data_IF_952001414264
#
_entry.id   IF_952001414264
#
_cell.length_a   1.000
_cell.length_b   1.000
_cell.length_c   1.000
_cell.angle_alpha   90.00
_cell.angle_beta   90.00
_cell.angle_gamma   90.00
#
_symmetry.space_group_name_H-M   'P 1'
#
loop_
_entity.id
_entity.type
_entity.pdbx_description
1 polymer ?
#
# COMPACT_ATOMS: atom_id res chain seq x y z
N UNK A 1 26.95 -50.45 -56.79
CA UNK A 1 26.37 -49.38 -55.98
C UNK A 1 25.31 -49.63 -55.76
N UNK A 2 24.92 -49.33 -53.96
CA UNK A 2 23.74 -50.06 -53.36
C UNK A 2 23.47 -48.88 -52.55
N UNK A 3 22.68 -47.98 -52.84
CA UNK A 3 22.20 -47.08 -52.30
C UNK A 3 20.92 -47.31 -51.03
N UNK A 4 20.98 -46.83 -49.98
CA UNK A 4 19.73 -47.16 -49.26
C UNK A 4 19.32 -45.53 -48.48
N UNK A 5 18.34 -46.13 -48.69
CA UNK A 5 17.35 -44.70 -48.51
C UNK A 5 16.72 -45.10 -47.20
N UNK A 6 17.32 -44.21 -46.08
CA UNK A 6 16.60 -44.29 -44.28
C UNK A 6 15.32 -43.14 -44.60
N UNK A 7 14.29 -43.72 -44.49
CA UNK A 7 13.15 -42.93 -43.99
C UNK A 7 13.59 -42.70 -42.81
N UNK A 8 13.20 -41.57 -42.46
CA UNK A 8 13.22 -40.68 -40.74
C UNK A 8 11.05 -40.41 -40.21
N UNK A 9 11.32 -41.37 -39.38
CA UNK A 9 9.62 -41.43 -38.57
C UNK A 9 9.67 -40.72 -38.19
N UNK A 10 8.82 -39.41 -38.30
CA UNK A 10 8.89 -37.69 -36.94
C UNK A 10 7.41 -38.43 -36.29
N UNK A 11 7.94 -38.21 -34.78
CA UNK A 11 6.54 -39.03 -34.25
C UNK A 11 6.25 -37.85 -33.65
N UNK A 12 4.93 -37.58 -33.78
CA UNK A 12 3.80 -36.38 -33.42
C UNK A 12 3.52 -36.94 -31.86
N UNK A 13 4.07 -36.05 -30.91
CA UNK A 13 3.10 -36.23 -29.70
C UNK A 13 1.98 -35.66 -29.50
N UNK A 14 1.19 -36.03 -28.95
CA UNK A 14 -0.27 -35.57 -29.69
C UNK A 14 -0.62 -35.17 -27.83
N UNK A 15 -0.17 -33.94 -27.09
CA UNK A 15 -0.49 -33.80 -25.78
C UNK A 15 -2.24 -33.43 -25.93
N UNK A 16 -2.91 -33.89 -25.29
CA UNK A 16 -3.85 -34.09 -24.97
C UNK A 16 -3.96 -32.76 -23.68
N UNK A 17 -4.42 -31.55 -23.77
CA UNK A 17 -4.81 -31.13 -22.19
C UNK A 17 -6.50 -31.19 -21.94
N UNK A 18 -6.27 -31.95 -20.51
CA UNK A 18 -7.50 -32.19 -20.40
C UNK A 18 -8.02 -31.29 -19.44
N UNK A 19 -8.72 -30.33 -19.63
CA UNK A 19 -9.69 -29.46 -19.28
C UNK A 19 -10.63 -30.13 -18.09
N UNK A 20 -10.19 -29.80 -16.25
CA UNK A 20 -10.66 -30.10 -15.64
C UNK A 20 -11.39 -28.64 -15.18
N UNK A 21 -12.68 -29.15 -15.35
CA UNK A 21 -14.10 -27.98 -14.93
C UNK A 21 -13.78 -28.00 -13.62
N UNK A 22 -13.14 -26.65 -13.36
CA UNK A 22 -13.44 -27.11 -11.15
C UNK A 22 -14.80 -26.33 -10.93
N UNK A 23 -15.50 -26.87 -10.35
CA UNK A 23 -16.73 -26.72 -9.61
C UNK A 23 -15.88 -25.52 -8.98
N UNK A 24 -17.36 -24.45 -9.05
CA UNK A 24 -17.10 -23.35 -7.90
C UNK A 24 -17.57 -23.85 -6.71
N UNK A 25 -16.85 -23.94 -5.41
CA UNK A 25 -17.24 -23.84 -4.13
C UNK A 25 -17.02 -22.77 -3.35
N UNK A 26 -17.96 -23.07 -2.16
CA UNK A 26 -18.39 -21.82 -1.03
C UNK A 26 -17.41 -22.49 0.00
N UNK A 27 -16.48 -22.04 0.28
CA UNK A 27 -15.95 -22.09 1.85
C UNK A 27 -15.99 -21.04 2.66
N UNK A 28 -16.46 -21.44 3.78
CA UNK A 28 -15.64 -21.02 5.15
C UNK A 28 -14.58 -20.13 5.75
N UNK A 29 -14.02 -19.04 5.51
CA UNK A 29 -12.88 -19.00 5.92
C UNK A 29 -12.77 -18.73 7.14
N UNK A 30 -13.05 -19.09 8.44
CA UNK A 30 -13.39 -19.16 9.62
C UNK A 30 -13.68 -17.78 10.25
N UNK A 31 -13.15 -17.88 11.83
CA UNK A 31 -13.20 -16.57 12.66
C UNK A 31 -11.70 -16.91 13.69
N UNK A 32 -11.29 -15.65 14.15
CA UNK A 32 -10.66 -15.84 15.13
C UNK A 32 -10.74 -16.66 16.39
N UNK A 33 -9.64 -17.39 16.66
CA UNK A 33 -10.04 -18.10 18.48
C UNK A 33 -10.90 -17.35 19.29
N UNK A 34 -11.65 -17.55 19.81
CA UNK A 34 -12.76 -16.79 20.45
C UNK A 34 -13.67 -15.51 20.24
N UNK A 35 -13.13 -15.52 18.81
CA UNK A 35 -14.33 -14.69 18.42
C UNK A 35 -16.56 -15.07 18.23
N UNK A 36 -16.87 -14.37 18.82
CA UNK A 36 -18.28 -14.57 18.60
C UNK A 36 -19.15 -14.05 17.45
N UNK A 37 -19.13 -12.93 17.39
CA UNK A 37 -19.54 -12.20 15.85
C UNK A 37 -19.65 -12.49 14.28
N UNK A 38 -18.37 -11.93 13.75
CA UNK A 38 -18.68 -11.77 12.03
C UNK A 38 -17.03 -11.99 12.14
N UNK A 39 -17.00 -12.08 10.85
CA UNK A 39 -15.67 -11.87 10.20
C UNK A 39 -15.94 -11.21 8.56
N UNK A 40 -14.85 -10.91 7.96
CA UNK A 40 -15.40 -9.63 6.94
C UNK A 40 -13.87 -10.04 6.81
N UNK A 41 -13.85 -10.80 4.74
CA UNK A 41 -12.69 -10.30 4.52
C UNK A 41 -12.80 -9.32 3.65
N UNK A 42 -11.84 -8.67 3.64
CA UNK A 42 -11.55 -6.82 2.95
C UNK A 42 -10.55 -7.09 1.83
N UNK A 43 -9.66 -7.88 1.80
CA UNK A 43 -8.79 -8.36 0.47
C UNK A 43 -7.78 -9.34 0.13
N UNK A 44 -7.29 -9.61 -0.95
CA UNK A 44 -6.81 -10.82 -1.26
C UNK A 44 -5.52 -10.74 -2.34
N UNK A 45 -4.68 -11.17 -2.03
CA UNK A 45 -3.79 -11.40 -2.88
C UNK A 45 -3.66 -11.85 -4.48
N UNK A 46 -2.39 -11.59 -5.32
CA UNK A 46 -3.09 -12.10 -6.55
C UNK A 46 -3.44 -13.54 -7.15
N UNK A 47 -2.92 -14.49 -6.47
CA UNK A 47 -2.79 -16.00 -6.20
C UNK A 47 -4.04 -16.19 -5.82
N UNK A 48 -4.55 -15.32 -4.49
CA UNK A 48 -5.81 -15.81 -3.93
C UNK A 48 -5.17 -16.68 -2.45
N UNK A 49 -3.79 -16.62 -2.27
CA UNK A 49 -3.47 -17.65 -1.12
C UNK A 49 -3.35 -16.65 0.11
N UNK A 50 -3.64 -15.82 0.33
CA UNK A 50 -3.57 -14.65 1.56
C UNK A 50 -4.81 -13.93 1.42
N UNK A 51 -5.34 -14.01 2.40
CA UNK A 51 -6.84 -13.21 2.72
C UNK A 51 -6.68 -12.12 3.65
N UNK A 52 -6.44 -10.79 3.82
CA UNK A 52 -6.90 -10.11 4.53
C UNK A 52 -8.24 -9.86 5.16
N UNK A 53 -8.19 -10.13 6.13
CA UNK A 53 -9.88 -9.86 7.15
C UNK A 53 -9.67 -8.88 8.30
N UNK A 54 -11.16 -8.66 8.65
CA UNK A 54 -11.65 -8.24 9.59
C UNK A 54 -12.21 -8.93 10.66
N UNK A 55 -11.68 -9.61 11.94
CA UNK A 55 -12.69 -10.58 12.94
C UNK A 55 -12.67 -9.76 14.10
N UNK A 56 -13.70 -10.48 14.59
CA UNK A 56 -14.12 -10.37 16.42
C UNK A 56 -12.74 -11.44 17.30
N UNK A 57 -11.96 -10.64 18.20
CA UNK A 57 -11.62 -11.34 18.68
C UNK A 57 -11.80 -11.98 20.18
N UNK A 58 -11.28 -12.56 21.27
CA UNK A 58 -12.00 -13.67 22.25
C UNK A 58 -11.99 -12.16 23.32
N UNK A 59 -11.70 -10.81 22.76
CA UNK A 59 -12.07 -9.95 23.98
C UNK A 59 -13.35 -8.88 23.56
N UNK A 60 -14.61 -9.79 22.59
CA UNK A 60 -15.53 -9.26 21.79
C UNK A 60 -15.95 -7.62 21.65
N UNK A 61 -14.91 -6.76 22.16
CA UNK A 61 -15.57 -5.15 21.72
C UNK A 61 -14.88 -4.56 21.14
N UNK A 62 -13.64 -5.46 20.20
CA UNK A 62 -13.06 -4.54 19.78
C UNK A 62 -12.95 -5.59 17.96
N UNK A 63 -12.75 -4.43 17.13
CA UNK A 63 -12.01 -5.27 15.76
C UNK A 63 -10.76 -5.79 15.41
N UNK A 64 -10.51 -6.79 15.27
CA UNK A 64 -9.07 -7.10 15.10
C UNK A 64 -8.81 -7.52 13.67
N UNK A 65 -7.92 -6.98 12.92
CA UNK A 65 -7.09 -7.30 11.81
C UNK A 65 -6.58 -8.58 11.65
N UNK A 66 -6.98 -9.15 10.74
CA UNK A 66 -6.21 -10.89 10.96
C UNK A 66 -6.22 -11.32 9.49
N UNK A 67 -5.07 -12.37 9.27
CA UNK A 67 -4.78 -12.90 8.03
C UNK A 67 -5.18 -14.47 7.92
N UNK A 68 -5.32 -15.17 6.82
CA UNK A 68 -5.34 -16.57 6.70
C UNK A 68 -4.51 -16.65 5.30
N UNK A 69 -3.33 -17.40 5.57
CA UNK A 69 -2.88 -18.38 4.35
C UNK A 69 -3.45 -19.82 3.73
N UNK A 70 -3.82 -19.86 2.64
CA UNK A 70 -4.04 -20.80 1.84
C UNK A 70 -5.21 -21.57 2.86
N UNK A 71 -5.68 -22.68 3.45
CA UNK A 71 -6.70 -23.38 3.89
C UNK A 71 -6.32 -22.99 5.69
N UNK A 72 -5.33 -22.34 6.26
CA UNK A 72 -4.89 -22.16 7.62
C UNK A 72 -6.64 -21.84 8.56
N UNK A 73 -6.12 -21.37 9.55
CA UNK A 73 -7.11 -20.73 10.34
C UNK A 73 -6.60 -19.39 10.09
N UNK A 74 -7.19 -18.56 10.65
CA UNK A 74 -7.14 -17.00 10.65
C UNK A 74 -6.24 -16.94 11.99
N UNK A 75 -5.21 -15.76 11.48
CA UNK A 75 -4.24 -15.25 12.71
C UNK A 75 -4.46 -13.98 12.58
N UNK A 76 -4.69 -13.73 13.89
CA UNK A 76 -4.34 -12.16 14.88
C UNK A 76 -3.59 -11.75 13.96
N UNK A 77 -3.46 -10.23 13.48
CA UNK A 77 -2.37 -9.46 13.84
C UNK A 77 -1.68 -7.89 14.61
N UNK A 78 -2.54 -8.13 15.53
CA UNK A 78 -2.71 -7.70 16.73
C UNK A 78 -2.90 -5.87 16.20
N UNK A 79 -2.27 -4.79 17.42
CA UNK A 79 -2.78 -3.55 16.61
C UNK A 79 -1.49 -2.78 17.35
N UNK A 80 -1.32 -1.22 16.96
CA UNK A 80 -0.78 -0.44 17.34
C UNK A 80 -0.03 -0.63 18.59
N UNK A 81 1.13 -0.25 19.81
CA UNK A 81 1.16 0.15 20.80
C UNK A 81 0.18 0.72 21.78
N UNK A 82 -0.46 0.76 22.47
CA UNK A 82 -1.68 1.20 23.14
C UNK A 82 -2.73 1.58 22.58
N UNK A 83 -3.17 1.35 21.48
CA UNK A 83 -4.31 0.81 20.65
C UNK A 83 -4.97 -0.14 21.04
N UNK A 84 -6.54 -0.84 20.85
CA UNK A 84 -7.04 -1.71 21.42
C UNK A 84 -7.59 -2.33 20.22
N UNK A 85 -7.84 -1.60 18.80
CA UNK A 85 -8.48 -2.69 17.53
C UNK A 85 -7.40 -1.92 16.55
N UNK A 86 -8.04 -2.86 15.22
CA UNK A 86 -7.27 -2.94 14.74
C UNK A 86 -8.45 -3.46 12.85
N UNK A 87 -8.46 -2.55 12.04
CA UNK A 87 -9.04 -2.91 10.48
C UNK A 87 -8.09 -3.34 9.59
N UNK A 88 -7.90 -4.77 8.66
CA UNK A 88 -7.09 -4.75 7.46
C UNK A 88 -8.18 -4.37 6.49
N UNK A 89 -7.34 -3.72 5.69
CA UNK A 89 -8.40 -2.64 4.45
C UNK A 89 -7.57 -3.65 3.27
N UNK A 90 -6.73 -3.98 3.19
CA UNK A 90 -6.13 -4.42 1.96
C UNK A 90 -4.50 -5.07 2.18
N UNK A 91 -4.16 -5.92 1.01
CA UNK A 91 -3.06 -6.92 1.12
C UNK A 91 -2.37 -6.72 -0.58
N UNK A 92 -1.21 -6.53 -0.26
CA UNK A 92 -0.09 -6.81 -1.51
C UNK A 92 -0.21 -7.73 -2.42
N UNK A 93 -0.61 -7.48 -3.81
CA UNK A 93 -0.17 -8.92 -4.98
C UNK A 93 0.46 -10.34 -4.26
N UNK A 94 1.41 -9.87 -3.65
CA UNK A 94 2.37 -11.11 -2.84
C UNK A 94 1.96 -12.08 -1.74
N UNK A 95 0.93 -10.95 -1.36
CA UNK A 95 0.19 -11.31 -0.08
C UNK A 95 1.02 -11.37 1.58
N UNK A 96 2.60 -10.71 1.41
CA UNK A 96 3.59 -10.14 2.31
C UNK A 96 3.48 -9.16 3.04
N UNK A 97 2.44 -7.94 2.24
CA UNK A 97 2.05 -6.85 3.14
C UNK A 97 0.68 -6.68 3.28
N UNK A 98 0.23 -6.07 4.13
CA UNK A 98 -1.18 -6.41 5.38
C UNK A 98 -1.22 -4.73 5.62
N UNK A 99 -2.29 -3.80 5.01
CA UNK A 99 -2.09 -2.18 5.50
C UNK A 99 -4.06 -1.93 5.67
N UNK A 100 -3.48 -1.00 6.92
CA UNK A 100 -5.27 -0.50 7.42
C UNK A 100 -4.88 0.53 8.27
N UNK A 101 -5.68 0.71 9.48
CA UNK A 101 -6.09 1.01 10.11
C UNK A 101 -5.99 0.38 11.62
N UNK A 102 -5.07 1.14 12.74
CA UNK A 102 -5.43 0.57 14.23
C UNK A 102 -5.93 1.91 14.96
N UNK A 103 -6.68 1.13 15.47
CA UNK A 103 -7.83 2.45 16.33
C UNK A 103 -7.40 2.48 17.94
N UNK A 104 -7.51 3.62 18.78
CA UNK A 104 -7.17 3.84 20.00
C UNK A 104 -8.41 4.36 20.24
N UNK A 105 -9.08 4.08 21.61
CA UNK A 105 -10.15 4.35 22.23
C UNK A 105 -10.05 5.52 22.55
N UNK A 106 -10.96 6.97 22.18
CA UNK A 106 -10.68 7.97 21.87
C UNK A 106 -10.63 8.97 19.91
N UNK A 107 -11.03 7.52 19.40
CA UNK A 107 -10.77 7.95 17.80
C UNK A 107 -9.67 8.32 17.29
N UNK A 108 -8.49 8.10 17.65
CA UNK A 108 -7.14 8.54 17.48
C UNK A 108 -7.02 7.22 16.51
N UNK A 109 -7.32 6.66 14.86
CA UNK A 109 -6.84 6.07 14.30
C UNK A 109 -5.95 6.71 13.24
N UNK A 110 -4.56 5.70 13.25
CA UNK A 110 -3.53 5.63 12.45
C UNK A 110 -3.33 4.21 11.82
N UNK A 111 -3.00 4.87 10.64
CA UNK A 111 -3.07 3.99 9.19
C UNK A 111 -1.62 2.92 9.59
N UNK A 112 -1.36 1.75 9.56
CA UNK A 112 -0.53 0.59 9.64
C UNK A 112 -0.28 0.51 8.31
N UNK A 113 1.07 -0.10 8.12
CA UNK A 113 1.47 -1.63 7.34
C UNK A 113 1.74 -2.77 8.18
N UNK A 114 2.16 -3.84 8.13
CA UNK A 114 2.10 -5.01 8.61
C UNK A 114 3.18 -5.79 7.97
N UNK A 115 3.65 -7.25 8.25
CA UNK A 115 4.31 -7.79 7.83
C UNK A 115 4.44 -9.00 8.98
N UNK A 116 4.73 -10.12 8.71
CA UNK A 116 5.21 -11.50 9.73
C UNK A 116 6.71 -10.70 10.03
N UNK A 117 7.85 -10.69 9.50
CA UNK A 117 9.27 -9.78 9.59
C UNK A 117 9.05 -8.35 10.19
N UNK A 118 8.24 -7.75 9.76
CA UNK A 118 8.59 -6.18 10.79
C UNK A 118 7.47 -5.88 11.77
N UNK A 119 6.31 -6.86 12.06
CA UNK A 119 5.25 -6.54 12.70
C UNK A 119 4.24 -5.16 12.66
N UNK A 120 3.81 -4.59 13.29
CA UNK A 120 2.94 -3.63 12.66
C UNK A 120 3.70 -2.47 12.87
N UNK A 121 3.63 -1.53 12.05
CA UNK A 121 4.26 -0.12 11.86
C UNK A 121 3.17 0.71 11.90
N UNK A 122 3.20 1.91 12.58
CA UNK A 122 2.26 3.07 12.23
C UNK A 122 2.95 4.19 10.96
N UNK A 123 2.11 4.42 10.72
CA UNK A 123 2.40 5.48 8.87
C UNK A 123 2.47 6.49 9.47
N UNK A 124 1.23 7.27 10.56
CA UNK A 124 1.18 8.23 11.03
C UNK A 124 0.50 9.23 10.61
N UNK A 125 0.11 10.49 10.34
CA UNK A 125 -0.91 11.08 9.99
C UNK A 125 -0.52 12.33 9.23
N UNK A 126 -1.61 13.11 8.27
CA UNK A 126 -1.08 14.68 7.59
C UNK A 126 -0.77 15.71 8.79
N UNK A 127 -0.08 16.56 9.41
CA UNK A 127 -0.30 17.67 9.94
C UNK A 127 -1.09 18.67 10.36
N UNK A 128 -1.91 18.77 11.02
CA UNK A 128 -2.44 20.00 11.48
C UNK A 128 -3.99 19.46 11.50
N UNK A 129 -4.16 18.41 10.71
CA UNK A 129 -5.78 17.47 11.12
C UNK A 129 -5.64 17.26 12.67
N UNK A 130 -7.22 16.77 12.61
CA UNK A 130 -7.28 15.40 14.09
C UNK A 130 -6.24 14.72 14.23
N UNK A 131 -5.48 13.81 13.68
CA UNK A 131 -4.61 12.99 13.62
C UNK A 131 -5.41 11.97 13.60
N UNK A 132 -6.23 11.62 12.03
CA UNK A 132 -6.64 10.13 11.65
C UNK A 132 -5.98 10.01 10.58
N UNK A 133 -5.98 8.86 10.28
CA UNK A 133 -5.36 8.24 8.98
C UNK A 133 -5.63 7.10 8.77
N UNK A 134 -6.09 6.41 7.12
CA UNK A 134 -6.31 5.02 7.09
C UNK A 134 -5.60 4.55 6.13
N UNK A 135 -5.08 3.69 5.81
CA UNK A 135 -4.26 3.35 4.48
C UNK A 135 -5.29 1.85 4.02
N UNK A 136 -4.76 2.08 2.49
CA UNK A 136 -6.34 1.27 1.93
C UNK A 136 -5.84 0.60 0.98
N UNK A 137 -4.54 0.79 0.55
CA UNK A 137 -3.67 -0.18 -0.72
C UNK A 137 -2.28 0.22 -0.14
N UNK A 138 -1.59 -0.88 -0.82
CA UNK A 138 0.13 -1.12 -0.93
C UNK A 138 0.58 -1.84 -2.27
N UNK A 139 1.70 -0.73 -2.38
CA UNK A 139 2.31 -1.65 -3.74
C UNK A 139 2.72 -2.95 -3.24
N UNK A 140 3.01 -3.70 -4.34
CA UNK A 140 3.82 -5.06 -4.11
C UNK A 140 4.46 -5.36 -3.33
N UNK A 141 6.02 -4.53 -3.38
CA UNK A 141 7.04 -4.59 -2.48
C UNK A 141 6.38 -4.05 -1.18
N UNK A 142 5.33 -3.35 -0.85
CA UNK A 142 5.28 -2.64 0.56
C UNK A 142 5.89 -1.31 0.37
N UNK A 143 6.49 -0.44 -0.10
CA UNK A 143 7.03 0.65 0.06
C UNK A 143 6.29 1.90 -0.38
N UNK A 144 5.07 1.56 -0.96
CA UNK A 144 4.01 2.78 -1.50
C UNK A 144 2.99 2.62 -0.43
N UNK A 145 2.13 3.13 0.55
CA UNK A 145 1.01 2.88 0.95
C UNK A 145 0.36 4.24 0.61
N UNK A 146 -0.82 4.00 -0.24
CA UNK A 146 -1.63 5.36 -0.09
C UNK A 146 -3.61 5.30 0.63
N UNK A 147 -3.94 6.25 1.24
CA UNK A 147 -4.96 6.18 2.07
C UNK A 147 -4.99 7.59 1.98
N UNK A 148 -6.13 8.07 2.96
CA UNK A 148 -6.98 9.35 3.27
C UNK A 148 -6.65 9.35 4.60
N UNK A 149 -6.35 10.61 5.16
CA UNK A 149 -5.95 11.00 6.57
C UNK A 149 -6.47 12.52 6.75
N UNK A 150 -6.63 13.19 7.50
CA UNK A 150 -7.24 14.25 8.29
C UNK A 150 -5.78 15.67 8.12
N UNK A 151 -5.95 16.42 7.47
CA UNK A 151 -5.64 17.54 7.22
C UNK A 151 -5.93 19.30 7.61
N UNK A 152 -5.36 20.38 8.11
CA UNK A 152 -6.02 21.45 8.12
C UNK A 152 -5.95 21.80 7.19
N UNK A 153 -7.23 22.77 6.80
CA UNK A 153 -7.59 23.67 5.80
C UNK A 153 -8.19 24.81 6.29
N UNK A 154 -7.84 26.09 6.05
CA UNK A 154 -8.45 27.07 6.71
C UNK A 154 -9.59 26.96 8.52
N UNK A 155 -8.00 26.25 9.60
CA UNK A 155 -9.00 26.32 10.76
C UNK A 155 -9.58 24.90 10.72
N UNK A 156 -9.61 24.45 9.90
CA UNK A 156 -10.96 23.20 10.01
C UNK A 156 -10.15 21.54 9.28
N UNK A 157 -10.37 20.87 10.31
CA UNK A 157 -9.99 19.28 9.48
C UNK A 157 -10.44 18.55 8.60
N UNK A 158 -9.88 18.54 7.90
CA UNK A 158 -10.47 18.13 6.12
C UNK A 158 -10.14 16.78 5.82
N UNK A 159 -10.33 15.92 5.26
CA UNK A 159 -9.78 14.55 4.34
C UNK A 159 -9.19 14.93 3.84
N UNK A 160 -7.74 14.69 3.45
CA UNK A 160 -6.82 14.45 2.26
C UNK A 160 -6.40 13.06 1.68
N UNK A 161 -5.94 12.59 0.90
CA UNK A 161 -4.91 11.69 0.22
C UNK A 161 -3.81 11.99 0.47
N UNK A 162 -3.40 10.92 0.98
CA UNK A 162 -2.15 10.67 1.36
C UNK A 162 -1.08 9.71 0.48
N UNK A 163 0.45 10.07 0.06
CA UNK A 163 0.87 8.39 -0.38
C UNK A 163 2.17 8.50 0.68
N UNK A 164 2.50 7.63 1.38
CA UNK A 164 3.51 7.44 2.14
C UNK A 164 4.72 6.26 1.37
N UNK A 165 5.70 6.82 1.90
CA UNK A 165 7.16 5.79 1.68
C UNK A 165 7.98 5.94 3.00
N UNK A 166 8.70 4.87 2.83
CA UNK A 166 9.55 4.69 4.18
C UNK A 166 10.44 5.49 4.06
N UNK A 167 10.62 6.43 5.17
CA UNK A 167 12.44 7.26 5.50
C UNK A 167 13.39 6.69 4.65
N UNK A 168 13.98 7.25 3.62
CA UNK A 168 15.37 7.05 2.22
C UNK A 168 14.52 6.80 1.10
N UNK A 169 13.40 6.60 1.26
CA UNK A 169 13.12 6.17 -0.19
C UNK A 169 12.12 6.99 -1.05
N UNK A 170 11.88 8.56 -0.77
CA UNK A 170 11.34 9.50 -1.11
C UNK A 170 12.15 9.17 -3.05
N UNK A 171 11.33 8.92 -4.06
CA UNK A 171 12.32 8.51 -5.31
C UNK A 171 13.24 9.19 -5.75
N UNK A 172 14.85 8.56 -5.98
CA UNK A 172 15.70 9.39 -6.25
C UNK A 172 15.49 10.92 -7.60
N UNK A 173 14.38 10.25 -8.36
CA UNK A 173 13.70 11.19 -9.40
C UNK A 173 13.42 12.29 -9.17
N UNK A 174 12.56 12.24 -7.49
CA UNK A 174 12.14 13.46 -7.04
C UNK A 174 13.18 14.28 -6.33
N UNK A 175 14.01 13.88 -5.21
CA UNK A 175 15.39 14.87 -5.11
C UNK A 175 15.90 15.04 -6.85
N UNK A 176 16.47 14.32 -7.59
CA UNK A 176 17.42 14.73 -8.86
C UNK A 176 16.42 15.67 -9.55
N UNK A 177 15.34 16.05 -9.43
CA UNK A 177 14.46 17.14 -10.58
C UNK A 177 14.44 18.62 -8.97
N UNK A 178 14.16 18.22 -8.41
CA UNK A 178 14.54 19.30 -7.08
C UNK A 178 15.71 20.26 -7.07
N UNK A 179 16.53 19.18 -6.90
CA UNK A 179 18.18 20.10 -7.80
C UNK A 179 18.74 20.05 -8.23
N UNK A 180 17.67 19.99 -9.76
CA UNK A 180 17.63 20.40 -10.95
C UNK A 180 17.00 21.62 -11.12
N UNK A 181 16.00 21.62 -10.41
CA UNK A 181 15.30 22.96 -10.35
C UNK A 181 16.58 24.19 -9.44
N UNK A 182 16.82 24.09 -8.67
CA UNK A 182 17.95 24.78 -8.29
C UNK A 182 19.50 25.09 -8.44
N UNK A 183 19.79 24.37 -9.38
CA UNK A 183 21.07 24.62 -9.42
C UNK A 183 21.10 24.70 -11.47
N UNK A 184 20.67 26.30 -11.95
CA UNK A 184 21.47 26.82 -13.16
C UNK A 184 21.82 28.01 -12.56
N UNK A 185 23.07 28.07 -12.57
CA UNK A 185 24.15 29.08 -12.70
C UNK A 185 23.83 30.27 -14.16
N UNK A 186 23.68 31.57 -14.10
CA UNK A 186 22.86 31.87 -15.22
C UNK A 186 24.29 32.79 -16.43
N UNK A 187 24.50 31.65 -16.76
CA UNK A 187 25.55 32.22 -17.91
C UNK A 187 25.97 30.83 -19.10
N UNK A 188 24.56 31.19 -19.79
CA UNK A 188 24.72 30.50 -21.56
C UNK A 188 23.61 31.25 -21.64
N UNK A 189 24.20 32.79 -22.32
CA UNK A 189 23.88 33.23 -24.06
C UNK A 189 23.96 31.93 -24.92
N UNK A 190 23.02 31.94 -25.86
CA UNK A 190 23.12 31.06 -27.07
C UNK A 190 22.09 30.15 -27.42
N UNK A 191 21.05 30.78 -28.91
CA UNK A 191 20.28 30.73 -29.62
C UNK A 191 20.18 29.09 -30.34
N UNK A 192 19.38 28.14 -29.43
CA UNK A 192 18.48 27.64 -30.33
C UNK A 192 17.01 26.63 -29.28
N UNK A 193 16.02 27.45 -29.41
CA UNK A 193 14.55 26.82 -29.51
C UNK A 193 14.78 25.15 -30.19
N UNK A 194 14.02 24.56 -29.77
CA UNK A 194 13.84 22.88 -30.15
C UNK A 194 12.49 22.79 -29.22
N UNK A 195 11.24 22.66 -30.22
CA UNK A 195 10.40 22.26 -29.51
C UNK A 195 10.32 21.56 -28.07
N UNK A 196 9.31 21.65 -27.11
CA UNK A 196 9.38 20.83 -26.04
C UNK A 196 10.32 21.72 -24.72
N UNK A 197 9.63 22.66 -24.00
CA UNK A 197 9.95 23.31 -23.07
C UNK A 197 10.39 22.40 -21.77
N UNK A 198 11.14 23.06 -20.73
CA UNK A 198 10.99 22.15 -19.53
C UNK A 198 9.85 22.31 -18.97
N UNK A 199 9.50 21.46 -17.75
CA UNK A 199 8.23 21.32 -17.35
C UNK A 199 8.39 22.92 -16.33
N UNK A 200 7.39 23.30 -16.33
CA UNK A 200 7.25 24.60 -15.55
C UNK A 200 7.27 24.29 -14.10
N UNK A 201 8.29 24.49 -13.01
CA UNK A 201 8.74 23.69 -12.13
C UNK A 201 7.08 25.11 -11.10
N UNK A 202 6.20 24.35 -10.92
CA UNK A 202 5.17 25.47 -10.21
C UNK A 202 5.91 25.58 -8.82
N UNK A 203 6.02 26.81 -8.89
CA UNK A 203 6.70 27.50 -7.21
C UNK A 203 5.75 26.83 -6.01
N UNK A 204 6.91 25.85 -5.52
CA UNK A 204 6.29 25.45 -3.74
C UNK A 204 6.18 26.68 -3.11
N UNK A 205 5.45 27.23 -2.71
CA UNK A 205 5.68 28.14 -1.51
C UNK A 205 5.67 27.76 -0.29
N UNK A 206 7.21 27.93 0.26
CA UNK A 206 7.41 27.80 1.53
C UNK A 206 6.18 28.22 2.52
N UNK A 207 6.26 27.28 3.09
CA UNK A 207 5.65 27.67 4.74
C UNK A 207 6.79 27.76 5.49
N UNK A 208 7.01 28.83 5.79
CA UNK A 208 8.15 30.08 6.62
C UNK A 208 7.01 31.06 7.12
N UNK A 209 6.85 30.99 8.19
CA UNK A 209 6.03 31.67 9.22
C UNK A 209 7.10 32.97 9.25
N UNK A 210 7.38 34.50 8.89
CA UNK A 210 8.53 35.73 8.90
C UNK A 210 7.88 36.53 8.77
N UNK A 211 7.60 37.24 9.73
CA UNK A 211 7.37 38.96 9.62
C UNK A 211 7.83 39.64 8.93
N UNK A 212 7.41 40.58 7.77
CA UNK A 212 7.72 41.82 7.16
C UNK A 212 7.90 42.86 7.77
N UNK A 213 9.35 43.23 8.28
CA UNK A 213 9.18 44.73 8.68
C UNK A 213 9.01 45.55 7.89
N UNK A 214 8.12 46.58 8.41
CA UNK A 214 8.05 47.95 7.45
C UNK A 214 8.76 48.93 7.25
N UNK A 215 8.36 49.82 6.29
CA UNK A 215 9.23 51.12 5.94
C UNK A 215 8.39 51.80 5.57
N UNK A 216 8.34 52.95 6.61
CA UNK A 216 8.05 54.38 5.97
C UNK A 216 7.12 55.08 4.97
#
# INVERSE_FOLDING_TARGET
>A
MRFRVSASATTVAVITLQCVAQTATFENIGELPGGIDFTVGHGISRDGSTIAALSSSYFAYYGEAAYRRGDSDLIAIGALPTHQESNAAGVSATGTWIVGESVRQNEYTEAFRWSEDTGMIGLGDLPGGDRSSIARAVSRDGRVVVGGASTELDGKSVGAPFRWTPEGDATPDRQRRQRECLGRDPRWLGDRWRRGGPPRCQQAVPLDGGRRPGHL
#
